data_IF_926905337774
#
_entry.id   IF_926905337774
#
_cell.length_a   1.000
_cell.length_b   1.000
_cell.length_c   1.000
_cell.angle_alpha   90.00
_cell.angle_beta   90.00
_cell.angle_gamma   90.00
#
_symmetry.space_group_name_H-M   'P 1'
#
loop_
_entity.id
_entity.type
_entity.pdbx_description
1 polymer ?
#
# COMPACT_ATOMS: atom_id res chain seq x y z
N UNK A 1 -2.28 15.52 -17.16
CA UNK A 1 -3.08 16.16 -16.57
C UNK A 1 -3.86 15.49 -15.77
N UNK A 2 -4.15 15.96 -14.39
CA UNK A 2 -5.53 15.31 -13.78
C UNK A 2 -6.96 15.98 -14.51
N UNK A 3 -7.40 15.82 -14.81
CA UNK A 3 -8.77 16.62 -15.93
C UNK A 3 -9.48 16.01 -15.07
N UNK A 4 -10.40 17.61 -14.68
CA UNK A 4 -11.11 17.78 -13.43
C UNK A 4 -12.61 17.16 -13.66
N UNK A 5 -13.11 16.00 -14.17
CA UNK A 5 -14.14 15.29 -14.87
C UNK A 5 -14.24 14.09 -14.89
N UNK A 6 -13.60 13.47 -13.97
CA UNK A 6 -13.62 11.85 -13.53
C UNK A 6 -14.15 11.33 -12.23
N UNK A 7 -15.82 11.20 -11.90
CA UNK A 7 -15.87 10.82 -10.76
C UNK A 7 -15.05 9.82 -9.70
N UNK A 8 -13.73 8.70 -10.14
CA UNK A 8 -13.34 8.47 -10.00
C UNK A 8 -11.78 7.87 -9.26
N UNK A 9 -11.36 6.95 -8.92
CA UNK A 9 -10.47 6.93 -8.46
C UNK A 9 -9.05 7.24 -9.76
N UNK A 10 -8.25 8.52 -10.06
CA UNK A 10 -7.05 8.83 -10.55
C UNK A 10 -5.43 8.09 -10.36
N UNK A 11 -5.49 7.05 -11.59
CA UNK A 11 -3.93 6.85 -11.24
C UNK A 11 -3.05 7.56 -10.95
N UNK A 12 -2.34 7.88 -9.60
CA UNK A 12 -1.00 8.73 -9.26
C UNK A 12 0.08 7.65 -9.77
N UNK A 13 0.86 8.04 -10.51
CA UNK A 13 1.69 7.47 -11.70
C UNK A 13 3.49 8.07 -11.10
N UNK A 14 3.99 8.47 -9.58
CA UNK A 14 4.42 8.88 -9.24
C UNK A 14 5.25 7.89 -8.06
N UNK A 15 6.32 7.62 -8.41
CA UNK A 15 7.37 6.69 -7.25
C UNK A 15 7.42 7.11 -6.42
N UNK A 16 6.86 6.34 -5.48
CA UNK A 16 7.68 6.67 -3.65
C UNK A 16 8.99 6.72 -3.47
N UNK A 17 9.61 6.43 -4.01
CA UNK A 17 11.44 6.25 -4.57
C UNK A 17 11.74 5.63 -3.46
N UNK A 18 11.46 4.66 -2.81
CA UNK A 18 12.18 3.45 -1.84
C UNK A 18 13.59 3.51 -2.78
N UNK A 19 12.99 2.03 -3.60
CA UNK A 19 14.55 1.26 -4.55
C UNK A 19 15.43 1.80 -4.39
N UNK A 20 15.52 3.31 -4.04
CA UNK A 20 16.59 4.53 -4.83
C UNK A 20 17.60 4.59 -3.29
N UNK A 21 16.80 4.31 -2.42
CA UNK A 21 17.37 4.44 -0.98
C UNK A 21 17.94 3.36 -0.42
N UNK A 22 17.17 1.90 -1.23
CA UNK A 22 17.88 0.79 -1.07
C UNK A 22 18.90 0.52 -2.12
N UNK A 23 19.25 0.63 -3.10
CA UNK A 23 20.36 0.71 -3.85
C UNK A 23 21.24 1.76 -3.37
N UNK A 24 21.31 2.53 -2.31
CA UNK A 24 22.40 3.07 -2.03
C UNK A 24 22.20 4.60 -2.79
N UNK A 25 21.51 5.46 -3.71
CA UNK A 25 21.24 6.70 -4.06
C UNK A 25 20.15 7.48 -3.43
N UNK A 26 20.73 8.10 -1.98
CA UNK A 26 19.46 8.61 -1.66
C UNK A 26 19.50 10.30 -1.93
N UNK A 27 20.28 10.92 -2.65
CA UNK A 27 20.53 11.87 -3.27
C UNK A 27 19.50 11.93 -4.44
N UNK A 28 19.22 10.59 -5.23
CA UNK A 28 18.03 10.43 -6.02
C UNK A 28 16.79 10.36 -5.66
N UNK A 29 16.67 9.50 -4.34
CA UNK A 29 16.01 9.40 -3.26
C UNK A 29 14.94 10.76 -2.90
N UNK A 30 15.51 11.76 -2.51
CA UNK A 30 15.32 12.72 -1.70
C UNK A 30 14.73 13.64 -2.97
N UNK A 31 15.19 13.79 -3.85
CA UNK A 31 14.53 14.08 -5.60
C UNK A 31 13.23 13.84 -5.77
N UNK A 32 13.11 12.58 -5.66
CA UNK A 32 12.15 11.79 -6.13
C UNK A 32 11.19 11.87 -5.20
N UNK A 33 10.91 11.90 -3.36
CA UNK A 33 10.79 12.13 -2.56
C UNK A 33 9.56 13.81 -2.73
N UNK A 34 10.73 14.83 -3.25
CA UNK A 34 10.22 15.93 -2.90
C UNK A 34 9.78 16.18 -4.62
N UNK A 35 9.64 15.39 -5.50
CA UNK A 35 9.09 15.79 -6.60
C UNK A 35 7.13 14.79 -6.39
N UNK A 36 7.13 13.88 -5.97
CA UNK A 36 6.10 13.65 -5.15
C UNK A 36 5.23 14.28 -4.24
N UNK A 37 6.18 14.71 -3.48
CA UNK A 37 5.34 15.73 -2.06
C UNK A 37 4.63 16.90 -2.86
N UNK A 38 5.39 17.18 -3.60
CA UNK A 38 4.84 18.73 -4.51
C UNK A 38 3.94 18.20 -5.53
N UNK A 39 3.76 17.01 -6.11
CA UNK A 39 3.01 16.80 -7.24
C UNK A 39 1.84 16.68 -6.49
N UNK A 40 1.70 15.98 -5.25
CA UNK A 40 0.53 15.65 -4.54
C UNK A 40 -0.15 16.89 -3.95
N UNK A 41 0.38 17.74 -3.70
CA UNK A 41 0.07 19.19 -2.69
C UNK A 41 -0.22 20.05 -4.26
N UNK A 42 -0.20 20.44 -5.00
CA UNK A 42 -0.13 21.16 -6.07
C UNK A 42 -1.37 20.31 -7.09
N UNK A 43 -1.71 18.87 -7.09
CA UNK A 43 -2.67 18.56 -7.66
C UNK A 43 -3.88 18.75 -6.66
N UNK A 44 -4.25 19.41 -5.33
CA UNK A 44 -5.12 19.21 -4.80
C UNK A 44 -5.97 18.04 -3.54
N UNK A 45 -5.17 16.96 -4.34
CA UNK A 45 -5.26 15.19 -3.50
C UNK A 45 -5.29 15.33 -2.19
N UNK A 46 -6.50 15.26 -1.93
CA UNK A 46 -6.86 14.98 -0.36
C UNK A 46 -6.71 13.38 0.14
N UNK A 47 -7.05 12.56 -0.49
CA UNK A 47 -7.14 11.06 -0.52
C UNK A 47 -6.12 10.51 -1.14
N UNK A 48 -5.13 9.72 -0.48
CA UNK A 48 -4.05 8.72 -1.57
C UNK A 48 -4.67 6.94 -1.37
N UNK A 49 -5.01 6.42 -2.07
CA UNK A 49 -5.37 4.78 -1.93
C UNK A 49 -3.89 4.08 -2.36
N UNK A 50 -3.10 3.35 -1.43
CA UNK A 50 -2.13 2.53 -1.62
C UNK A 50 -2.44 1.53 -1.65
N UNK A 51 -2.01 0.76 -2.86
CA UNK A 51 -2.14 -0.75 -2.87
C UNK A 51 -0.46 -1.56 -2.57
N UNK A 52 0.31 -0.91 -2.66
CA UNK A 52 1.34 -1.06 -2.18
C UNK A 52 1.69 -0.90 -0.73
N UNK A 53 2.31 -1.60 0.36
CA UNK A 53 3.16 -1.67 1.61
C UNK A 53 4.13 -0.55 1.36
N UNK A 54 4.92 -0.55 0.51
CA UNK A 54 6.07 0.41 0.35
C UNK A 54 5.50 1.81 0.38
N UNK A 55 4.58 1.84 -0.63
CA UNK A 55 4.19 3.44 -1.16
C UNK A 55 3.55 3.74 0.06
N UNK A 56 2.17 3.30 0.96
CA UNK A 56 1.82 3.21 2.12
C UNK A 56 2.84 3.82 2.98
N UNK A 57 3.62 3.35 3.28
CA UNK A 57 4.81 4.07 4.68
C UNK A 57 5.56 4.87 4.26
N UNK A 58 6.02 4.62 2.99
CA UNK A 58 6.98 5.83 2.49
C UNK A 58 5.73 6.96 2.18
N UNK A 59 4.43 6.76 1.68
CA UNK A 59 3.97 8.42 1.10
C UNK A 59 3.85 8.81 2.81
N UNK A 60 3.32 7.90 3.90
CA UNK A 60 2.84 8.53 4.85
C UNK A 60 4.31 9.39 5.62
N UNK A 61 5.45 8.80 5.40
CA UNK A 61 6.26 9.50 5.86
C UNK A 61 7.01 11.14 5.40
N UNK A 62 6.32 11.10 3.31
CA UNK A 62 6.91 11.88 2.89
C UNK A 62 5.89 13.48 2.77
N UNK A 63 4.54 12.70 3.27
CA UNK A 63 3.45 13.72 3.68
C UNK A 63 3.05 14.05 5.17
N UNK A 64 4.39 13.91 5.86
CA UNK A 64 4.03 13.87 7.48
C UNK A 64 3.79 15.65 7.55
N UNK A 65 3.12 16.33 8.17
CA UNK A 65 2.62 16.92 8.38
C UNK A 65 1.88 18.06 7.42
N UNK A 66 1.43 17.23 6.65
CA UNK A 66 0.59 17.54 5.51
C UNK A 66 -1.04 17.02 5.69
N UNK A 67 -2.15 18.04 5.72
CA UNK A 67 -3.42 17.20 5.92
C UNK A 67 -3.87 16.54 4.57
N UNK A 68 -3.46 14.84 4.41
CA UNK A 68 -3.53 14.25 3.22
C UNK A 68 -3.55 12.55 4.10
N UNK A 69 -4.94 12.43 3.75
CA UNK A 69 -5.23 11.15 4.27
C UNK A 69 -4.76 10.02 3.68
N UNK A 70 -3.95 9.29 4.02
CA UNK A 70 -3.47 8.27 2.85
C UNK A 70 -4.17 6.42 3.79
N UNK A 71 -4.45 6.03 2.68
CA UNK A 71 -4.96 4.48 3.45
C UNK A 71 -5.16 3.64 2.53
N UNK A 72 -4.80 1.96 3.01
CA UNK A 72 -4.77 0.88 2.22
C UNK A 72 -5.64 1.04 1.24
N UNK A 73 -5.40 -0.04 0.18
CA UNK A 73 -6.42 -0.73 -0.83
C UNK A 73 -7.47 -1.31 -0.22
N UNK A 74 -7.38 -1.61 1.01
CA UNK A 74 -7.71 -2.44 1.71
C UNK A 74 -9.63 -1.91 2.46
N UNK A 75 -8.93 -0.26 3.14
CA UNK A 75 -9.69 0.18 3.54
C UNK A 75 -10.66 0.90 2.47
N UNK A 76 -10.42 0.97 1.23
CA UNK A 76 -11.02 1.79 -0.08
C UNK A 76 -12.49 1.04 -0.13
N UNK A 77 -11.59 -0.64 -0.75
CA UNK A 77 -12.54 -1.40 -1.15
C UNK A 77 -13.71 -2.45 -0.04
N UNK A 78 -13.27 -2.26 1.70
CA UNK A 78 -14.43 -2.87 2.30
C UNK A 78 -15.58 -1.93 2.23
N UNK A 79 -15.36 -0.36 1.71
CA UNK A 79 -16.69 -0.06 1.68
C UNK A 79 -17.74 -0.48 0.44
N UNK A 80 -17.33 -1.20 -0.29
CA UNK A 80 -18.00 -1.97 -1.38
C UNK A 80 -18.25 -3.30 -1.24
N UNK A 81 -17.51 -3.43 -0.14
CA UNK A 81 -17.79 -4.96 -0.04
C UNK A 81 -16.91 -6.00 -0.92
N UNK A 82 -16.06 -6.95 -0.56
CA UNK A 82 -15.61 -8.40 -1.30
C UNK A 82 -16.78 -8.94 -1.76
N UNK A 83 -17.29 -8.99 -3.12
CA UNK A 83 -18.11 -9.67 -4.12
C UNK A 83 -17.58 -10.92 -4.46
N UNK A 84 -16.70 -11.58 -4.48
CA UNK A 84 -16.39 -12.68 -4.60
C UNK A 84 -16.51 -13.95 -3.64
N UNK A 85 -16.67 -14.90 -4.15
CA UNK A 85 -17.03 -16.29 -3.10
C UNK A 85 -15.90 -16.97 -3.84
N UNK A 86 -15.63 -17.91 -2.62
CA UNK A 86 -13.80 -18.63 -3.00
C UNK A 86 -13.99 -19.53 -1.81
N UNK A 87 -15.25 -20.61 -1.33
CA UNK A 87 -15.68 -21.07 -0.42
C UNK A 87 -14.28 -22.78 -0.63
N UNK A 88 -13.57 -22.65 0.55
CA UNK A 88 -12.56 -24.26 0.76
C UNK A 88 -11.25 -23.99 -0.01
N UNK A 89 -10.97 -22.63 -0.99
CA UNK A 89 -9.87 -22.63 -1.46
C UNK A 89 -8.97 -22.30 -0.25
N UNK A 90 -7.90 -22.58 -0.09
CA UNK A 90 -6.92 -22.88 0.67
C UNK A 90 -5.86 -22.22 0.10
N UNK A 91 -5.27 -20.81 1.11
CA UNK A 91 -4.29 -20.00 0.82
C UNK A 91 -3.75 -19.48 2.02
N UNK A 92 -2.38 -18.82 1.49
CA UNK A 92 -1.52 -18.63 2.40
C UNK A 92 -0.95 -16.93 2.00
N UNK A 93 -0.77 -16.29 3.04
CA UNK A 93 0.19 -14.88 3.03
C UNK A 93 1.66 -14.76 3.05
N UNK A 94 2.02 -13.94 1.95
CA UNK A 94 3.42 -13.76 2.39
C UNK A 94 3.75 -12.33 3.13
N UNK A 95 3.49 -12.34 4.14
CA UNK A 95 3.71 -10.95 4.68
C UNK A 95 5.20 -10.06 4.15
N UNK A 96 4.50 -8.82 3.58
CA UNK A 96 5.74 -8.15 2.89
C UNK A 96 6.76 -7.63 4.00
N UNK A 97 7.66 -7.15 3.44
CA UNK A 97 9.02 -6.97 4.67
C UNK A 97 8.55 -5.54 4.92
N UNK A 98 8.40 -4.55 4.22
CA UNK A 98 7.83 -3.25 4.71
C UNK A 98 6.90 -3.15 5.95
N UNK A 99 5.77 -3.87 5.42
CA UNK A 99 4.59 -4.04 6.47
C UNK A 99 4.92 -4.80 7.88
N UNK A 100 6.17 -5.63 8.18
CA UNK A 100 6.84 -6.04 8.95
C UNK A 100 6.60 -5.58 10.86
N UNK A 101 6.51 -4.66 11.00
CA UNK A 101 6.41 -3.99 12.33
C UNK A 101 4.91 -3.49 12.72
N UNK A 102 4.07 -2.99 11.46
CA UNK A 102 2.50 -2.62 12.10
C UNK A 102 2.01 -3.89 11.21
N UNK A 103 1.72 -4.50 10.54
CA UNK A 103 0.98 -5.71 10.17
C UNK A 103 -0.11 -5.44 9.62
N UNK A 104 -0.13 -3.97 9.38
CA UNK A 104 -1.46 -3.40 8.18
C UNK A 104 -2.30 -4.29 7.00
N UNK A 105 -1.13 -4.42 5.87
CA UNK A 105 -1.49 -4.69 4.99
C UNK A 105 -1.60 -6.44 5.07
N UNK A 106 -0.57 -7.19 6.22
CA UNK A 106 -1.06 -8.12 6.53
C UNK A 106 -2.05 -8.99 7.19
N UNK A 107 -2.52 -8.10 7.79
CA UNK A 107 -4.10 -8.32 8.64
C UNK A 107 -5.47 -8.20 7.64
N UNK A 108 -4.93 -7.12 6.95
CA UNK A 108 -6.14 -6.50 5.84
C UNK A 108 -6.55 -7.60 5.02
N UNK A 109 -5.05 -7.66 4.63
CA UNK A 109 -5.56 -9.26 3.25
C UNK A 109 -5.86 -10.61 3.75
N UNK A 110 -5.98 -11.04 5.10
CA UNK A 110 -6.29 -11.97 6.00
C UNK A 110 -7.62 -11.79 5.78
N UNK A 111 -8.40 -10.96 6.53
CA UNK A 111 -9.67 -10.42 6.91
C UNK A 111 -10.45 -10.65 5.26
N UNK A 112 -9.41 -9.81 4.76
CA UNK A 112 -10.58 -10.09 3.41
C UNK A 112 -10.34 -11.19 2.18
N UNK A 113 -9.58 -12.01 2.51
CA UNK A 113 -9.95 -13.33 2.20
C UNK A 113 -10.20 -14.60 2.86
N UNK A 114 -11.13 -14.17 4.19
CA UNK A 114 -11.35 -15.02 5.24
C UNK A 114 -12.88 -14.62 4.56
N UNK A 115 -13.27 -13.34 4.74
CA UNK A 115 -14.61 -12.87 4.33
C UNK A 115 -15.15 -13.24 2.87
N UNK A 116 -14.52 -13.78 1.79
CA UNK A 116 -15.19 -14.04 0.76
C UNK A 116 -14.86 -15.60 0.72
N UNK A 117 -14.29 -16.35 2.31
CA UNK A 117 -14.99 -17.27 2.29
C UNK A 117 -13.27 -18.86 1.87
N UNK A 118 -12.03 -18.17 1.88
CA UNK A 118 -10.80 -19.36 1.75
C UNK A 118 -10.59 -19.22 3.45
N UNK A 119 -10.14 -20.09 2.82
CA UNK A 119 -9.44 -20.64 4.35
C UNK A 119 -7.82 -20.23 4.27
N UNK A 120 -7.36 -19.73 5.17
CA UNK A 120 -5.91 -19.14 5.23
C UNK A 120 -5.57 -20.34 6.01
N UNK A 121 -4.46 -20.79 5.69
CA UNK A 121 -3.28 -21.32 6.51
C UNK A 121 -2.08 -20.73 6.73
N UNK A 122 -1.73 -20.06 7.80
CA UNK A 122 -0.46 -20.01 8.16
C UNK A 122 0.91 -20.81 7.94
N UNK A 123 1.32 -20.16 7.62
CA UNK A 123 2.95 -20.42 7.13
C UNK A 123 3.52 -20.27 8.94
N UNK A 124 4.56 -21.36 8.77
CA UNK A 124 5.68 -20.90 10.73
C UNK A 124 6.11 -19.55 10.15
N UNK A 125 6.90 -19.11 8.80
CA UNK A 125 7.32 -17.96 9.54
C UNK A 125 6.28 -16.80 8.81
N UNK A 126 5.87 -16.02 9.81
CA UNK A 126 4.94 -15.20 8.73
C UNK A 126 4.91 -13.42 10.10
N UNK A 127 4.42 -12.81 9.74
CA UNK A 127 3.95 -11.67 10.03
C UNK A 127 5.54 -10.85 10.52
N UNK A 128 6.01 -10.13 11.53
CA UNK A 128 7.12 -10.31 11.85
C UNK A 128 8.21 -10.94 12.24
N UNK A 129 7.93 -12.23 11.76
CA UNK A 129 9.36 -13.62 11.66
C UNK A 129 9.42 -14.16 9.60
N UNK A 130 8.66 -13.22 9.21
CA UNK A 130 8.30 -13.21 7.42
C UNK A 130 9.35 -13.06 6.83
N UNK A 131 9.94 -14.25 5.92
CA UNK A 131 11.27 -14.18 5.57
C UNK A 131 11.27 -13.30 4.11
N UNK A 132 12.43 -12.64 3.51
CA UNK A 132 12.13 -12.01 2.60
C UNK A 132 12.07 -13.05 1.18
N UNK A 133 11.14 -12.04 0.18
CA UNK A 133 11.15 -13.12 -1.05
C UNK A 133 11.97 -12.91 -2.14
N UNK A 134 13.04 -12.14 -1.75
CA UNK A 134 14.29 -11.28 -2.05
C UNK A 134 14.08 -10.61 -3.58
N UNK A 135 12.71 -10.21 -3.12
CA UNK A 135 12.03 -8.66 -4.31
C UNK A 135 12.94 -7.44 -4.06
#
# INVERSE_FOLDING_TARGET
MLSKEQPGPVFFTECCGKPLYQIGLPARGNKSREKVRNKIISSGIKCLVAACPNCYYELKQIMAGHDIKIITVYEALEKQGFTNHLPGVRCTIHDSCPDRFEGIFGMQVRQALESIGCQVVEMANRSKRSICCGS
#
